data_IF_164614705880
#
_entry.id   IF_164614705880
#
_cell.length_a   1.000
_cell.length_b   1.000
_cell.length_c   1.000
_cell.angle_alpha   90.00
_cell.angle_beta   90.00
_cell.angle_gamma   90.00
#
_symmetry.space_group_name_H-M   'P 1'
#
loop_
_entity.id
_entity.type
_entity.pdbx_description
1 polymer ?
#
# COMPACT_ATOMS: atom_id res chain seq x y z
N UNK A 1 0.03 8.50 16.82
CA UNK A 1 -1.32 8.59 15.98
C UNK A 1 -0.91 10.37 16.00
N UNK A 2 -1.29 10.86 14.60
CA UNK A 2 -1.82 12.28 14.07
C UNK A 2 -3.22 12.03 13.33
N UNK A 3 -3.34 13.34 13.38
CA UNK A 3 -4.80 13.70 12.57
C UNK A 3 -5.02 14.72 11.51
N UNK A 4 -5.24 14.96 10.09
CA UNK A 4 -5.53 15.42 9.49
C UNK A 4 -6.99 15.85 8.71
N UNK A 5 -7.82 16.74 8.90
CA UNK A 5 -8.53 16.89 7.97
C UNK A 5 -8.71 17.33 6.72
N UNK A 6 -9.27 16.18 5.92
CA UNK A 6 -9.41 16.47 4.61
C UNK A 6 -10.45 16.38 3.85
N UNK A 7 -11.28 17.18 3.27
CA UNK A 7 -12.71 16.87 2.74
C UNK A 7 -13.50 16.44 3.79
N UNK A 8 -13.79 17.19 4.53
CA UNK A 8 -14.79 16.87 6.17
C UNK A 8 -14.74 15.45 6.53
N UNK A 9 -13.19 14.67 6.30
CA UNK A 9 -13.19 13.37 7.07
C UNK A 9 -11.54 13.90 7.83
N UNK A 10 -11.51 13.54 9.05
CA UNK A 10 -10.23 12.99 10.20
C UNK A 10 -9.93 11.91 9.40
N UNK A 11 -8.38 11.95 8.62
CA UNK A 11 -7.54 11.05 7.88
C UNK A 11 -6.34 10.86 9.75
N UNK A 12 -6.39 9.50 10.00
CA UNK A 12 -5.31 9.26 11.09
C UNK A 12 -4.30 8.42 10.31
N UNK A 13 -2.93 9.11 10.89
CA UNK A 13 -1.36 8.29 9.84
C UNK A 13 -0.81 8.20 11.28
N UNK A 14 0.24 7.44 11.20
CA UNK A 14 2.08 7.18 12.35
C UNK A 14 2.93 7.99 10.89
N UNK A 15 3.99 8.28 11.86
CA UNK A 15 5.18 8.97 11.35
C UNK A 15 6.22 8.84 12.14
N UNK A 16 7.20 8.10 11.63
CA UNK A 16 8.30 7.60 12.92
C UNK A 16 9.86 8.07 11.40
N UNK A 17 11.14 7.57 11.64
CA UNK A 17 12.22 8.37 11.14
C UNK A 17 12.09 9.43 10.67
N UNK A 18 13.53 9.05 9.91
CA UNK A 18 14.41 10.85 9.46
C UNK A 18 14.17 10.20 7.99
N UNK A 19 14.67 11.70 7.29
CA UNK A 19 15.33 11.53 5.96
C UNK A 19 13.49 11.52 4.99
N UNK A 20 14.24 10.94 3.34
CA UNK A 20 13.12 11.02 2.82
C UNK A 20 11.95 10.55 2.42
N UNK A 21 10.27 11.28 2.90
CA UNK A 21 9.02 10.32 2.60
C UNK A 21 8.80 9.32 2.28
N UNK A 22 8.81 8.40 2.86
CA UNK A 22 7.95 7.12 2.45
C UNK A 22 6.46 6.86 2.95
N UNK A 23 5.71 6.77 2.26
CA UNK A 23 4.70 6.40 2.53
C UNK A 23 4.00 5.16 2.32
N UNK A 24 3.01 4.51 3.23
CA UNK A 24 3.10 3.06 3.17
C UNK A 24 1.13 2.89 3.14
N UNK A 25 0.45 2.61 1.98
CA UNK A 25 -0.86 2.09 1.44
C UNK A 25 -1.01 0.84 2.24
N UNK A 26 -2.04 0.52 3.05
CA UNK A 26 -2.75 -0.97 3.13
C UNK A 26 -3.70 -1.31 2.51
N UNK A 27 -3.75 -2.79 2.56
CA UNK A 27 -4.94 -3.18 1.58
C UNK A 27 -6.33 -3.18 2.47
N UNK A 28 -7.23 -3.32 1.56
CA UNK A 28 -9.16 -3.55 1.86
C UNK A 28 -9.49 -4.18 3.47
N UNK A 29 -8.87 -5.06 3.86
CA UNK A 29 -9.20 -5.73 5.27
C UNK A 29 -7.95 -5.48 6.13
N UNK A 30 -7.21 -4.43 6.28
CA UNK A 30 -6.55 -3.71 7.36
C UNK A 30 -6.50 -2.26 7.61
N UNK A 31 -5.74 -1.75 8.43
CA UNK A 31 -5.51 -0.52 8.87
C UNK A 31 -3.72 -0.32 8.74
N UNK A 32 -3.07 0.20 9.13
CA UNK A 32 -1.64 1.10 8.77
C UNK A 32 -1.06 0.32 9.94
N UNK A 33 -1.89 0.12 10.78
CA UNK A 33 -0.73 -0.58 12.21
C UNK A 33 -0.83 -2.16 12.10
N UNK A 34 -2.24 -2.40 11.61
CA UNK A 34 -1.78 -4.26 10.95
C UNK A 34 -1.54 -4.65 9.71
N UNK A 35 -1.05 -3.89 8.92
CA UNK A 35 -0.31 -4.06 7.45
C UNK A 35 1.35 -3.66 7.72
N UNK A 36 1.53 -2.56 8.42
CA UNK A 36 3.07 -2.27 8.47
C UNK A 36 3.53 -1.89 9.87
N UNK A 37 2.60 -2.24 10.61
CA UNK A 37 2.86 -1.99 12.06
C UNK A 37 4.75 -2.69 12.35
N UNK A 38 4.78 -4.15 11.99
CA UNK A 38 5.89 -4.49 12.51
C UNK A 38 6.78 -4.21 11.29
N UNK A 39 6.49 -3.60 10.05
CA UNK A 39 7.36 -3.33 8.63
C UNK A 39 7.99 -2.09 8.93
N UNK A 40 7.40 -1.22 9.05
CA UNK A 40 7.59 0.42 9.31
C UNK A 40 8.84 0.61 9.99
N UNK A 41 9.54 0.01 11.26
CA UNK A 41 10.56 0.20 11.89
C UNK A 41 11.63 -0.47 10.36
N UNK A 42 11.43 -1.33 10.00
CA UNK A 42 12.53 -2.07 9.01
C UNK A 42 12.49 -0.77 7.58
N UNK A 43 12.08 0.38 7.81
CA UNK A 43 12.61 1.20 6.55
C UNK A 43 12.68 2.70 7.33
N UNK A 44 12.60 2.40 8.66
CA UNK A 44 12.44 3.81 9.43
C UNK A 44 14.15 4.49 9.72
N UNK A 45 14.89 3.45 9.18
CA UNK A 45 16.76 3.53 9.00
C UNK A 45 16.87 4.38 8.36
N UNK A 46 16.32 4.91 6.96
CA UNK A 46 16.45 5.76 6.40
C UNK A 46 15.35 6.46 5.50
N UNK A 47 14.76 6.37 5.77
CA UNK A 47 13.43 7.01 5.89
C UNK A 47 12.26 7.69 7.09
N UNK A 48 11.56 8.73 6.59
CA UNK A 48 10.41 9.00 7.23
C UNK A 48 8.96 8.35 6.92
N UNK A 49 8.87 7.16 7.59
CA UNK A 49 7.43 6.37 7.21
C UNK A 49 6.42 7.11 7.57
N UNK A 50 5.41 6.87 6.91
CA UNK A 50 4.14 7.60 6.57
C UNK A 50 3.37 6.53 6.49
N UNK A 51 2.03 6.09 7.19
CA UNK A 51 1.50 5.40 7.26
C UNK A 51 -0.13 5.81 7.79
N UNK A 52 -0.64 6.23 6.57
CA UNK A 52 -2.19 6.53 6.88
C UNK A 52 -3.43 5.98 6.65
N UNK A 53 -4.07 5.61 7.63
CA UNK A 53 -5.53 4.69 7.66
C UNK A 53 -6.05 5.67 6.90
N UNK A 54 -6.85 5.16 5.69
CA UNK A 54 -7.83 5.72 4.99
C UNK A 54 -9.36 6.02 5.54
N UNK A 55 -10.10 7.11 5.45
CA UNK A 55 -11.57 6.97 5.26
C UNK A 55 -12.62 5.74 5.75
N UNK A 56 -12.42 5.26 7.14
CA UNK A 56 -13.09 4.53 7.57
C UNK A 56 -12.45 2.94 8.75
N UNK A 57 -10.91 3.17 8.12
CA UNK A 57 -10.03 2.34 8.76
C UNK A 57 -9.11 2.94 10.13
N UNK A 58 -8.76 2.29 11.00
CA UNK A 58 -8.19 2.50 12.01
C UNK A 58 -8.74 3.81 12.94
N UNK A 59 -8.32 5.08 13.34
CA UNK A 59 -9.04 6.08 13.83
C UNK A 59 -9.30 7.16 13.05
N UNK A 60 -9.84 6.56 11.21
CA UNK A 60 -10.28 7.58 10.41
C UNK A 60 -11.67 7.68 10.50
N UNK A 61 -12.47 8.69 10.62
CA UNK A 61 -13.69 8.70 10.24
C UNK A 61 -14.40 8.04 8.92
N UNK A 62 -15.46 7.37 9.31
CA UNK A 62 -15.94 6.88 8.07
C UNK A 62 -16.66 7.86 7.45
N UNK A 63 -16.83 7.97 5.96
CA UNK A 63 -17.32 9.21 5.01
C UNK A 63 -18.80 9.38 5.08
N UNK A 64 -19.18 10.14 4.99
CA UNK A 64 -20.69 10.23 4.74
C UNK A 64 -21.17 9.59 2.89
N UNK A 65 -21.44 8.76 2.69
CA UNK A 65 -22.01 8.15 1.27
C UNK A 65 -20.83 6.90 0.99
N UNK A 66 -20.66 6.96 0.17
CA UNK A 66 -19.91 5.76 -0.71
C UNK A 66 -18.97 6.35 -1.06
N UNK A 67 -17.78 5.23 -0.62
CA UNK A 67 -16.48 5.76 -1.11
C UNK A 67 -15.76 5.34 -2.54
N UNK A 68 -14.90 6.83 -2.82
CA UNK A 68 -14.78 6.80 -3.86
C UNK A 68 -13.25 6.46 -3.91
N UNK A 69 -12.24 6.29 -4.87
CA UNK A 69 -11.06 6.31 -5.16
C UNK A 69 -10.57 7.53 -5.08
N UNK A 70 -11.61 8.62 -5.44
CA UNK A 70 -10.57 9.74 -5.76
C UNK A 70 -11.05 10.60 -4.56
N UNK A 71 -11.61 10.14 -3.21
CA UNK A 71 -11.55 10.64 -1.80
C UNK A 71 -10.24 10.20 -1.47
N UNK A 72 -9.60 8.52 -1.67
CA UNK A 72 -8.83 8.48 -0.95
C UNK A 72 -7.40 8.63 -1.88
N UNK A 73 -7.60 9.20 -2.68
CA UNK A 73 -6.05 10.00 -3.77
C UNK A 73 -5.65 11.43 -2.97
N UNK A 74 -7.50 12.20 -2.83
CA UNK A 74 -6.65 12.99 -2.33
C UNK A 74 -6.35 13.11 -0.65
N UNK A 75 -7.15 12.24 -0.09
CA UNK A 75 -6.96 11.85 1.30
C UNK A 75 -5.15 11.39 1.77
N UNK A 76 -4.19 10.74 0.82
CA UNK A 76 -3.08 10.48 0.92
C UNK A 76 -2.13 11.42 0.01
N UNK A 77 -2.42 12.05 -1.15
CA UNK A 77 -2.11 13.86 -1.30
C UNK A 77 -2.16 14.54 0.08
N UNK A 78 -2.88 14.92 0.54
CA UNK A 78 -3.06 15.52 1.64
C UNK A 78 -1.96 15.30 2.91
N UNK A 79 -2.57 13.98 3.11
CA UNK A 79 -1.38 13.53 4.34
C UNK A 79 0.32 13.85 4.21
N UNK A 80 0.53 13.16 2.71
CA UNK A 80 1.97 13.17 2.25
C UNK A 80 2.18 14.28 2.02
N UNK A 81 1.98 15.84 1.49
CA UNK A 81 1.55 16.81 1.71
C UNK A 81 2.16 17.79 3.25
N UNK A 82 0.87 17.27 3.74
CA UNK A 82 1.25 17.53 5.35
C UNK A 82 2.61 17.17 6.26
N UNK A 83 3.25 15.77 5.75
CA UNK A 83 3.72 14.72 6.79
C UNK A 83 5.25 14.81 6.36
N UNK A 84 5.36 15.02 5.11
CA UNK A 84 6.95 15.01 4.74
C UNK A 84 7.66 16.09 3.07
N UNK A 85 8.82 16.49 3.38
CA UNK A 85 9.13 17.06 1.91
C UNK A 85 8.70 16.04 0.69
N UNK A 86 8.30 17.17 -0.98
CA UNK A 86 8.27 16.10 -1.27
C UNK A 86 9.11 16.38 -2.54
N UNK A 87 9.50 15.50 -3.44
CA UNK A 87 8.77 13.97 -3.42
C UNK A 87 9.03 12.60 -2.61
N UNK A 88 7.94 11.81 -2.35
CA UNK A 88 8.49 10.76 -1.67
C UNK A 88 8.05 9.56 -2.32
N UNK A 89 8.59 8.81 -1.89
CA UNK A 89 8.69 7.00 -1.79
C UNK A 89 7.34 6.55 -1.61
N UNK A 90 6.34 6.19 -2.32
CA UNK A 90 4.88 5.48 -2.30
C UNK A 90 5.00 3.95 -2.35
N UNK A 91 4.50 3.00 -1.49
CA UNK A 91 4.43 2.16 -1.80
C UNK A 91 3.01 1.12 -1.50
N UNK A 92 2.08 0.71 -2.18
CA UNK A 92 0.78 -0.02 -2.11
C UNK A 92 0.71 -1.04 -2.27
N UNK A 93 -0.21 -2.01 -1.40
CA UNK A 93 -0.39 -3.12 -1.10
C UNK A 93 -2.24 -3.30 -1.43
N UNK A 94 -2.32 -4.59 -2.61
CA UNK A 94 -3.77 -4.54 -2.63
C UNK A 94 -4.42 -3.36 -3.07
N UNK A 95 -5.53 -3.14 -2.14
CA UNK A 95 -5.93 -1.87 -2.66
C UNK A 95 -5.00 -0.32 -2.28
N UNK A 96 -4.51 -0.67 -1.55
CA UNK A 96 -3.26 0.43 -1.50
C UNK A 96 -2.34 0.75 -2.59
N UNK A 97 -2.46 -0.51 -3.33
CA UNK A 97 -1.54 -0.29 -5.11
C UNK A 97 -2.42 0.57 -5.76
N UNK A 98 -3.72 0.34 -5.85
CA UNK A 98 -4.50 0.72 -6.66
C UNK A 98 -4.71 2.29 -5.96
N UNK A 99 -4.38 2.71 -4.99
CA UNK A 99 -4.50 4.23 -4.89
C UNK A 99 -3.47 4.74 -4.45
N UNK A 100 -2.16 4.06 -4.67
CA UNK A 100 -0.92 4.46 -5.17
C UNK A 100 -0.62 4.89 -6.63
N UNK A 101 -1.04 4.21 -7.26
CA UNK A 101 -1.23 4.02 -8.83
C UNK A 101 -1.76 5.40 -9.14
N UNK A 102 -3.25 5.37 -9.04
CA UNK A 102 -4.25 6.77 -8.99
C UNK A 102 -3.59 7.70 -8.15
N UNK A 103 -2.41 7.86 -7.49
CA UNK A 103 -1.99 9.22 -6.69
C UNK A 103 -0.94 9.67 -7.67
N UNK A 104 -0.28 8.63 -7.96
CA UNK A 104 1.49 8.81 -8.97
C UNK A 104 0.45 9.35 -10.08
N UNK A 105 -0.58 9.24 -11.07
CA UNK A 105 -0.68 9.62 -11.96
C UNK A 105 -1.44 10.63 -11.92
N UNK A 106 -2.65 10.71 -10.46
CA UNK A 106 -2.99 12.62 -10.69
C UNK A 106 -1.86 13.70 -10.00
N UNK A 107 -0.82 13.11 -9.43
CA UNK A 107 -0.07 14.14 -8.48
C UNK A 107 1.06 13.56 -8.88
N UNK A 108 1.71 13.93 -10.30
CA UNK A 108 3.06 13.35 -11.17
C UNK A 108 4.47 13.48 -9.83
N UNK A 109 4.43 14.92 -9.76
CA UNK A 109 5.31 15.63 -8.76
C UNK A 109 5.30 15.56 -7.33
N UNK A 110 4.70 14.59 -7.03
CA UNK A 110 4.20 13.79 -5.73
C UNK A 110 5.09 12.95 -5.33
N UNK A 111 5.07 11.92 -6.31
CA UNK A 111 5.57 10.58 -6.22
C UNK A 111 6.86 10.22 -7.04
N UNK A 112 8.70 10.44 -6.15
CA UNK A 112 9.97 9.95 -6.65
C UNK A 112 9.63 8.40 -7.27
N UNK A 113 9.49 7.57 -6.39
CA UNK A 113 9.50 6.11 -6.77
C UNK A 113 8.45 5.31 -6.49
N UNK A 114 7.42 4.22 -7.35
CA UNK A 114 6.29 3.82 -6.90
C UNK A 114 6.70 2.52 -6.85
N UNK A 115 5.59 1.65 -6.05
CA UNK A 115 5.60 0.37 -5.41
C UNK A 115 4.44 -0.27 -5.42
N UNK A 116 4.41 -1.20 -6.43
CA UNK A 116 2.46 -1.38 -6.26
C UNK A 116 2.43 -2.96 -5.88
N UNK A 117 2.21 -3.81 -5.06
CA UNK A 117 2.45 -4.92 -4.59
C UNK A 117 0.82 -5.87 -5.32
N UNK A 118 0.45 -6.94 -5.14
CA UNK A 118 -1.09 -7.38 -5.29
C UNK A 118 -1.75 -6.08 -5.96
N UNK A 119 -1.44 -5.39 -6.80
CA UNK A 119 -2.43 -4.53 -7.62
C UNK A 119 -3.14 -5.25 -9.21
N UNK A 120 -4.20 -4.15 -9.28
CA UNK A 120 -5.18 -4.62 -10.29
C UNK A 120 -5.29 -3.25 -11.26
N UNK A 121 -5.45 -3.24 -12.54
CA UNK A 121 -6.29 -2.20 -13.21
C UNK A 121 -7.67 -2.00 -13.34
N UNK A 122 -8.03 -2.68 -13.22
CA UNK A 122 -9.62 -3.01 -13.47
C UNK A 122 -10.16 -3.88 -12.91
N UNK A 123 -11.34 -3.33 -11.97
CA UNK A 123 -12.18 -4.02 -10.84
C UNK A 123 -13.28 -5.01 -11.67
N UNK A 124 -13.34 -4.42 -13.59
CA UNK A 124 -14.76 -5.07 -14.08
C UNK A 124 -14.13 -7.05 -14.74
N UNK A 125 -12.84 -7.37 -14.45
CA UNK A 125 -12.85 -8.17 -14.76
C UNK A 125 -13.75 -9.38 -14.01
N UNK A 126 -13.91 -10.43 -14.67
CA UNK A 126 -15.38 -11.36 -14.16
C UNK A 126 -15.60 -12.16 -13.01
N UNK A 127 -13.68 -12.51 -12.90
CA UNK A 127 -13.35 -13.32 -12.00
C UNK A 127 -13.14 -12.56 -10.52
N UNK A 128 -12.61 -11.15 -10.86
CA UNK A 128 -12.52 -9.65 -9.74
C UNK A 128 -14.00 -9.67 -9.00
N UNK A 129 -14.77 -9.75 -10.08
CA UNK A 129 -16.07 -9.80 -9.85
C UNK A 129 -16.96 -10.47 -8.95
N UNK A 130 -16.53 -11.75 -9.26
CA UNK A 130 -16.77 -13.05 -8.65
C UNK A 130 -16.30 -13.19 -7.28
N UNK A 131 -15.33 -12.87 -6.71
CA UNK A 131 -14.44 -13.44 -5.73
C UNK A 131 -15.20 -12.05 -4.64
N UNK A 132 -14.89 -10.75 -5.08
CA UNK A 132 -15.24 -9.70 -4.20
C UNK A 132 -16.87 -10.17 -4.21
N UNK A 133 -17.34 -9.81 -5.21
CA UNK A 133 -18.73 -9.69 -4.76
C UNK A 133 -19.18 -10.92 -3.48
N UNK A 134 -18.92 -12.36 -3.78
CA UNK A 134 -19.00 -13.00 -3.05
C UNK A 134 -18.97 -12.90 -1.63
N UNK A 135 -17.45 -12.30 -1.58
CA UNK A 135 -16.76 -12.12 -0.15
C UNK A 135 -17.44 -10.97 0.41
N UNK A 136 -18.07 -10.15 -0.04
CA UNK A 136 -19.20 -8.56 -0.05
C UNK A 136 -20.34 -9.68 0.57
N UNK A 137 -21.01 -10.33 0.38
CA UNK A 137 -22.20 -11.04 0.63
C UNK A 137 -21.70 -11.96 1.64
N UNK A 138 -21.04 -12.64 1.93
CA UNK A 138 -20.28 -13.35 2.85
C UNK A 138 -20.36 -12.71 4.35
N UNK A 139 -19.64 -11.46 3.93
CA UNK A 139 -19.64 -10.90 5.23
C UNK A 139 -20.75 -10.26 5.18
N UNK A 140 -21.25 -9.49 4.82
CA UNK A 140 -22.60 -8.85 5.17
C UNK A 140 -24.16 -9.88 6.04
N UNK A 141 -23.90 -11.41 5.32
CA UNK A 141 -24.71 -12.26 5.72
C UNK A 141 -24.20 -12.95 7.39
N UNK A 142 -23.04 -13.25 7.55
CA UNK A 142 -22.12 -14.04 8.55
C UNK A 142 -20.56 -12.99 8.23
N UNK A 143 -19.94 -12.32 9.19
CA UNK A 143 -19.23 -11.73 9.12
C UNK A 143 -18.01 -12.71 9.45
N UNK A 144 -18.04 -13.47 10.26
CA UNK A 144 -16.84 -14.79 10.50
C UNK A 144 -16.77 -15.65 9.40
N UNK A 145 -17.64 -15.82 8.36
CA UNK A 145 -17.79 -16.48 7.51
C UNK A 145 -17.15 -15.54 6.25
N UNK A 146 -17.42 -14.70 6.51
CA UNK A 146 -17.25 -13.31 5.41
C UNK A 146 -15.07 -13.50 5.61
N UNK A 147 -14.69 -13.37 7.02
CA UNK A 147 -13.43 -13.43 7.57
C UNK A 147 -12.60 -14.55 6.45
N UNK A 148 -13.53 -15.97 6.59
CA UNK A 148 -13.24 -17.57 6.47
C UNK A 148 -12.73 -17.23 5.10
N UNK A 149 -13.73 -16.46 3.88
CA UNK A 149 -13.73 -16.55 2.95
C UNK A 149 -12.58 -16.12 2.33
N UNK A 150 -12.18 -14.49 3.12
CA UNK A 150 -10.94 -14.29 2.88
C UNK A 150 -9.98 -14.36 3.22
N UNK A 151 -9.44 -15.18 4.23
CA UNK A 151 -8.30 -15.96 4.59
C UNK A 151 -8.51 -17.12 3.77
N UNK A 152 -9.15 -17.76 2.99
CA UNK A 152 -8.76 -19.03 2.23
C UNK A 152 -8.32 -18.27 0.58
N UNK A 153 -8.81 -17.56 0.50
CA UNK A 153 -8.16 -16.87 -1.01
C UNK A 153 -7.10 -15.87 -0.96
N UNK A 154 -6.94 -15.09 0.34
CA UNK A 154 -5.37 -14.32 0.41
C UNK A 154 -4.42 -14.93 0.89
N UNK A 155 -4.44 -16.06 1.63
CA UNK A 155 -2.84 -16.55 2.22
C UNK A 155 -2.81 -17.83 1.54
N UNK A 156 -1.41 -18.46 1.34
CA UNK A 156 -1.12 -19.52 0.15
C UNK A 156 -1.70 -20.56 0.76
N UNK A 157 -1.79 -21.33 0.22
CA UNK A 157 -2.43 -22.99 0.98
C UNK A 157 -1.15 -23.62 1.74
N UNK A 158 0.33 -23.47 1.23
CA UNK A 158 1.42 -23.54 2.16
C UNK A 158 1.28 -23.23 3.51
N UNK A 159 0.81 -21.40 3.61
CA UNK A 159 1.11 -20.50 4.75
C UNK A 159 0.08 -21.24 6.21
N UNK A 160 -1.64 -21.70 5.30
CA UNK A 160 -2.55 -21.82 5.96
C UNK A 160 -2.25 -23.61 6.49
N UNK A 161 -1.78 -24.09 5.72
CA UNK A 161 -1.78 -25.59 6.66
C UNK A 161 -0.57 -25.48 7.65
N UNK A 162 0.15 -24.56 7.66
CA UNK A 162 1.51 -24.54 8.37
C UNK A 162 0.78 -24.18 9.72
N UNK A 163 0.07 -22.88 9.66
CA UNK A 163 -0.66 -22.66 10.90
C UNK A 163 -1.22 -23.68 12.09
N UNK A 164 -1.04 -23.15 13.38
CA UNK A 164 -1.78 -24.46 14.28
C UNK A 164 -3.15 -23.81 14.22
N UNK A 165 -3.68 -24.42 15.35
CA UNK A 165 -5.81 -24.46 15.13
C UNK A 165 -5.50 -23.27 16.22
N UNK A 166 -4.98 -22.68 17.21
CA UNK A 166 -4.86 -21.18 17.95
C UNK A 166 -4.71 -20.31 16.99
N UNK A 167 -3.55 -20.29 16.05
CA UNK A 167 -2.97 -19.27 15.16
C UNK A 167 -4.22 -19.08 14.31
N UNK A 168 -5.18 -20.53 13.58
CA UNK A 168 -6.28 -19.72 12.51
C UNK A 168 -7.16 -19.68 13.41
N UNK A 169 -7.68 -19.96 14.57
CA UNK A 169 -8.92 -19.47 15.36
C UNK A 169 -8.54 -18.14 15.75
N UNK A 170 -7.43 -17.46 16.03
CA UNK A 170 -6.98 -16.25 15.79
C UNK A 170 -7.23 -15.08 15.31
N UNK A 171 -6.76 -15.50 14.13
CA UNK A 171 -6.73 -14.81 12.66
C UNK A 171 -8.21 -14.97 12.74
N UNK A 172 -8.97 -15.72 12.26
CA UNK A 172 -10.64 -15.58 12.22
C UNK A 172 -11.47 -15.15 13.16
N UNK A 173 -11.40 -15.16 14.43
CA UNK A 173 -11.68 -14.18 15.58
C UNK A 173 -10.96 -12.74 15.21
N UNK A 174 -10.05 -12.14 14.38
CA UNK A 174 -10.08 -10.88 14.24
C UNK A 174 -11.32 -10.27 13.60
N UNK A 175 -12.11 -9.29 14.36
CA UNK A 175 -13.47 -9.07 13.47
C UNK A 175 -12.94 -7.96 12.09
N UNK A 176 -13.93 -8.48 11.24
CA UNK A 176 -13.67 -7.63 9.97
C UNK A 176 -13.67 -5.93 10.59
N UNK A 177 -12.74 -5.03 9.99
CA UNK A 177 -12.42 -3.87 9.90
C UNK A 177 -13.95 -2.95 9.51
N UNK A 178 -14.20 -1.85 10.32
CA UNK A 178 -15.35 -1.06 10.11
C UNK A 178 -15.18 -0.98 9.15
N UNK A 179 -16.69 -0.44 8.06
CA UNK A 179 -16.21 -0.29 6.61
C UNK A 179 -16.01 -0.92 5.62
N UNK A 180 -15.80 -2.48 5.83
CA UNK A 180 -15.07 -3.15 5.04
C UNK A 180 -15.79 -3.42 3.43
N UNK A 181 -17.41 -3.53 4.00
CA UNK A 181 -18.38 -3.26 2.62
C UNK A 181 -17.86 -2.03 1.78
N UNK A 182 -17.31 -0.64 2.40
CA UNK A 182 -17.55 0.13 1.46
C UNK A 182 -16.05 -0.15 0.44
N UNK A 183 -15.53 -0.80 1.02
CA UNK A 183 -13.98 -0.53 0.52
C UNK A 183 -14.12 -2.30 -0.44
N UNK A 184 -14.79 -3.36 -0.17
CA UNK A 184 -14.82 -4.44 -1.19
C UNK A 184 -15.71 -3.63 -2.25
N UNK A 185 -16.56 -2.99 -2.07
CA UNK A 185 -17.43 -1.81 -2.65
C UNK A 185 -16.72 -1.33 -3.98
N UNK A 186 -15.39 -0.38 -3.63
CA UNK A 186 -14.40 0.42 -4.03
C UNK A 186 -13.80 -0.51 -5.05
N UNK A 187 -12.84 -1.53 -4.55
CA UNK A 187 -12.42 -2.31 -5.28
C UNK A 187 -13.31 -3.12 -6.49
N UNK A 188 -14.87 -3.55 -6.31
CA UNK A 188 -15.11 -3.85 -7.73
C UNK A 188 -15.41 -2.48 -8.81
N UNK A 189 -15.33 -1.45 -8.17
CA UNK A 189 -15.40 -0.24 -8.56
C UNK A 189 -14.11 0.44 -9.70
N UNK A 190 -13.11 0.06 -8.80
CA UNK A 190 -11.73 0.83 -9.38
C UNK A 190 -11.32 0.60 -10.72
N UNK A 191 -11.10 1.52 -11.51
CA UNK A 191 -10.64 1.47 -12.96
C UNK A 191 -9.51 2.39 -13.01
N UNK A 192 -8.29 2.00 -13.47
CA UNK A 192 -7.40 2.45 -13.65
C UNK A 192 -7.21 2.74 -14.84
N UNK A 193 -7.11 2.32 -15.98
CA UNK A 193 -6.70 1.77 -17.43
C UNK A 193 -6.54 3.45 -17.52
N UNK A 194 -7.30 3.90 -17.78
CA UNK A 194 -7.46 5.31 -18.42
C UNK A 194 -6.39 6.56 -17.48
N UNK A 195 -5.77 6.04 -16.18
CA UNK A 195 -5.13 6.75 -15.55
C UNK A 195 -3.85 6.83 -15.83
N UNK A 196 -3.42 5.36 -16.07
CA UNK A 196 -2.06 4.61 -15.82
C UNK A 196 -0.69 5.25 -16.48
N UNK A 197 -1.04 5.66 -17.80
CA UNK A 197 -0.44 6.39 -18.55
C UNK A 197 0.20 7.60 -18.54
N UNK A 198 -0.82 8.38 -16.83
CA UNK A 198 -0.18 9.54 -16.70
C UNK A 198 1.12 9.44 -15.33
N UNK A 199 0.89 8.12 -14.85
CA UNK A 199 2.68 7.82 -14.23
C UNK A 199 4.20 7.96 -14.66
N UNK A 200 5.01 8.88 -14.45
CA UNK A 200 6.26 9.44 -14.72
C UNK A 200 7.12 9.09 -13.82
N UNK A 201 6.72 8.32 -12.24
CA UNK A 201 7.32 7.70 -11.39
C UNK A 201 8.48 6.50 -12.02
N UNK A 202 9.59 6.03 -11.56
CA UNK A 202 9.82 4.74 -11.83
C UNK A 202 9.19 3.88 -10.85
N UNK A 203 8.74 2.93 -11.69
CA UNK A 203 7.67 1.93 -10.89
C UNK A 203 8.13 0.65 -10.84
N UNK A 204 8.11 -0.14 -9.28
CA UNK A 204 8.14 -1.82 -9.67
C UNK A 204 6.46 -2.14 -9.25
N UNK A 205 6.59 -2.98 -10.27
CA UNK A 205 4.91 -3.54 -10.21
C UNK A 205 5.60 -5.49 -9.57
N UNK A 206 4.84 -5.58 -8.29
CA UNK A 206 5.36 -6.92 -7.59
C UNK A 206 3.84 -8.11 -7.54
N UNK A 207 4.05 -8.85 -8.02
CA UNK A 207 2.96 -10.05 -8.36
C UNK A 207 3.16 -10.77 -7.50
N UNK A 208 2.04 -11.79 -6.76
CA UNK A 208 1.92 -12.52 -5.52
C UNK A 208 1.92 -13.86 -6.18
N UNK A 209 2.47 -15.16 -6.17
CA UNK A 209 2.57 -16.24 -6.82
C UNK A 209 1.25 -17.22 -6.45
N UNK A 210 0.72 -16.92 -5.57
CA UNK A 210 0.16 -17.97 -4.57
C UNK A 210 -1.33 -16.98 -3.99
N UNK A 211 -1.47 -15.57 -4.70
CA UNK A 211 -2.76 -14.61 -4.59
C UNK A 211 -3.52 -15.51 -5.29
N UNK A 212 -4.53 -15.90 -4.22
CA UNK A 212 -6.03 -16.63 -4.98
C UNK A 212 -7.29 -14.83 -5.12
N UNK A 213 -6.84 -14.36 -4.24
CA UNK A 213 -7.80 -12.58 -4.12
C UNK A 213 -7.33 -12.19 -5.36
N UNK A 214 -6.20 -11.68 -5.22
CA UNK A 214 -6.01 -10.97 -6.26
C UNK A 214 -5.02 -11.86 -7.45
N UNK A 215 -5.12 -11.98 -8.67
CA UNK A 215 -4.30 -13.37 -9.32
C UNK A 215 -2.63 -12.73 -9.79
N UNK A 216 -1.44 -13.36 -9.62
CA UNK A 216 -0.36 -12.98 -10.38
C UNK A 216 -0.95 -12.24 -11.82
N UNK A 217 -1.79 -12.36 -12.51
CA UNK A 217 -2.03 -12.08 -14.01
C UNK A 217 -2.37 -10.88 -13.44
N UNK A 218 -2.77 -9.84 -12.90
CA UNK A 218 -3.14 -8.71 -12.65
C UNK A 218 -2.38 -8.07 -12.28
N UNK A 219 -1.17 -8.37 -11.76
CA UNK A 219 -0.17 -7.59 -11.73
C UNK A 219 0.70 -7.40 -12.58
N UNK A 220 0.93 -8.54 -13.30
CA UNK A 220 1.60 -8.64 -15.13
C UNK A 220 0.67 -7.40 -15.82
N UNK A 221 -0.36 -7.86 -16.01
CA UNK A 221 -1.38 -6.99 -16.70
C UNK A 221 -1.24 -5.37 -16.19
N UNK A 222 -1.17 -5.13 -14.63
CA UNK A 222 -0.85 -3.59 -14.72
C UNK A 222 0.82 -3.11 -14.85
N UNK A 223 1.38 -3.97 -15.19
CA UNK A 223 2.76 -3.69 -14.93
C UNK A 223 2.78 -3.43 -17.29
N UNK A 224 2.31 -4.21 -17.35
CA UNK A 224 2.01 -4.15 -19.30
C UNK A 224 1.24 -2.81 -19.50
N UNK A 225 0.83 -1.99 -18.26
CA UNK A 225 -0.13 -0.54 -18.72
C UNK A 225 0.83 -0.05 -18.41
N UNK A 226 2.13 -0.04 -17.60
CA UNK A 226 2.49 1.07 -16.92
C UNK A 226 4.13 0.89 -17.93
N UNK A 227 3.97 2.13 -19.10
CA UNK A 227 5.30 2.06 -19.19
C UNK A 227 6.02 2.29 -18.77
N UNK A 228 7.68 1.36 -18.72
CA UNK A 228 8.87 1.49 -18.24
C UNK A 228 8.66 1.23 -17.09
N UNK A 229 7.83 0.33 -16.64
CA UNK A 229 7.94 -0.41 -15.15
C UNK A 229 8.84 -1.32 -14.91
N UNK A 230 9.42 -2.02 -13.66
CA UNK A 230 9.97 -3.16 -13.63
C UNK A 230 9.05 -3.88 -13.52
N UNK A 231 9.23 -5.13 -13.22
CA UNK A 231 8.43 -6.19 -12.80
C UNK A 231 8.90 -7.45 -12.20
N UNK A 232 8.59 -7.89 -10.85
CA UNK A 232 9.29 -9.02 -9.83
C UNK A 232 8.15 -9.86 -9.37
N UNK A 233 8.45 -10.80 -8.64
CA UNK A 233 7.03 -11.71 -8.13
C UNK A 233 7.89 -12.37 -6.92
N UNK A 234 7.12 -12.01 -6.12
CA UNK A 234 7.59 -13.37 -4.59
C UNK A 234 6.18 -14.53 -4.44
N UNK A 235 7.07 -15.82 -3.87
CA UNK A 235 6.40 -16.66 -3.85
C UNK A 235 6.13 -16.90 -2.23
N UNK A 236 4.38 -16.01 -2.61
CA UNK A 236 3.37 -15.81 -1.23
C UNK A 236 2.14 -15.32 -1.70
N UNK A 237 1.48 -15.59 -0.66
CA UNK A 237 -0.46 -15.52 -1.09
C UNK A 237 -0.24 -13.87 -1.11
N UNK A 238 -1.47 -13.86 -0.92
CA UNK A 238 -1.78 -12.01 -0.90
C UNK A 238 -1.41 -10.88 0.27
N UNK A 239 -1.31 -11.89 1.41
CA UNK A 239 -0.60 -11.05 2.95
C UNK A 239 0.57 -11.32 2.94
N UNK A 240 1.34 -10.73 1.68
CA UNK A 240 3.07 -10.73 2.03
C UNK A 240 3.41 -10.20 2.96
N UNK A 241 2.84 -9.06 3.73
CA UNK A 241 3.27 -8.51 4.97
C UNK A 241 3.29 -9.57 5.64
N UNK A 242 3.01 -10.66 5.98
CA UNK A 242 2.80 -11.79 6.97
C UNK A 242 2.84 -13.09 6.65
N UNK A 243 3.07 -13.31 5.27
CA UNK A 243 3.64 -14.57 5.00
C UNK A 243 5.32 -14.30 4.71
N UNK A 244 5.66 -13.26 4.22
CA UNK A 244 6.86 -13.28 3.15
C UNK A 244 8.10 -11.81 3.39
N UNK A 245 7.41 -11.74 4.72
CA UNK A 245 7.98 -9.82 5.56
C UNK A 245 9.59 -9.88 4.78
N UNK A 246 10.33 -10.68 4.82
CA UNK A 246 11.56 -10.48 4.29
C UNK A 246 11.74 -10.36 3.18
N UNK A 247 11.32 -10.85 2.53
CA UNK A 247 11.00 -11.08 1.27
C UNK A 247 10.50 -9.50 0.40
N UNK A 248 9.73 -9.42 0.90
CA UNK A 248 8.44 -8.20 0.94
C UNK A 248 9.76 -6.64 1.24
N UNK A 249 9.95 -6.35 2.39
CA UNK A 249 11.48 -5.14 2.50
C UNK A 249 12.89 -5.83 1.58
N UNK A 250 13.40 -6.55 1.59
CA UNK A 250 14.19 -6.65 1.02
C UNK A 250 13.97 -6.23 -0.65
N UNK A 251 12.63 -6.66 -1.53
CA UNK A 251 12.24 -6.27 -2.69
C UNK A 251 11.86 -4.37 -2.64
N UNK A 252 11.52 -4.48 -1.70
CA UNK A 252 10.87 -2.67 -1.96
C UNK A 252 12.17 -2.02 -1.35
N UNK A 253 12.68 -2.60 -0.28
CA UNK A 253 14.10 -1.56 -0.11
C UNK A 253 15.68 -1.57 -1.26
N UNK A 254 15.70 -2.71 -2.27
CA UNK A 254 16.07 -2.52 -3.61
C UNK A 254 15.75 -1.84 -4.68
N UNK A 255 14.53 -2.25 -4.32
CA UNK A 255 14.14 -0.52 -5.68
C UNK A 255 14.53 0.86 -4.99
N UNK A 256 13.86 1.17 -3.99
CA UNK A 256 13.48 2.06 -3.11
C UNK A 256 15.37 3.02 -3.03
N UNK A 257 15.56 2.08 -2.71
CA UNK A 257 17.47 2.24 -2.24
C UNK A 257 18.71 2.34 -3.49
N UNK A 258 18.47 1.82 -4.54
CA UNK A 258 18.75 1.77 -5.73
C UNK A 258 19.41 2.99 -6.63
N UNK A 259 20.96 3.25 -6.43
CA UNK A 259 20.97 4.64 -7.43
C UNK A 259 21.22 5.75 -6.05
N UNK A 260 22.18 6.46 -6.23
CA UNK A 260 22.95 7.80 -5.34
C UNK A 260 21.25 8.46 -5.72
N UNK A 261 21.01 8.58 -3.85
CA UNK A 261 19.99 9.68 -3.54
C UNK A 261 20.68 10.97 -3.45
N UNK A 262 20.28 11.81 -4.95
CA UNK A 262 21.14 13.58 -4.60
C UNK A 262 20.99 14.20 -3.75
N UNK A 263 20.14 13.54 -2.46
CA UNK A 263 20.25 14.54 -1.53
C UNK A 263 21.23 14.31 0.02
N UNK A 264 21.87 13.28 -0.41
CA UNK A 264 22.99 12.83 0.40
C UNK A 264 24.44 13.61 -0.14
N UNK A 265 24.69 14.22 -1.15
CA UNK A 265 25.99 15.03 -1.68
C UNK A 265 26.26 16.31 -1.08
N UNK A 266 24.88 16.83 -0.65
CA UNK A 266 24.49 17.95 -0.75
C UNK A 266 25.49 19.12 0.98
N UNK A 267 25.57 17.73 1.80
CA UNK A 267 26.43 17.88 3.11
C UNK A 267 28.18 17.75 3.42
N UNK A 268 28.56 17.39 2.35
CA UNK A 268 30.09 16.84 2.55
C UNK A 268 31.04 18.12 2.03
N UNK A 269 30.47 18.83 1.50
CA UNK A 269 31.26 19.79 1.25
C UNK A 269 31.79 21.22 1.76
N UNK A 270 31.00 21.35 2.75
CA UNK A 270 30.58 22.51 3.67
C UNK A 270 31.95 22.70 4.74
N UNK A 271 33.22 21.29 4.80
CA UNK A 271 33.63 21.50 5.93
C UNK A 271 35.03 21.21 5.54
N UNK A 272 35.74 22.09 4.52
CA UNK A 272 36.73 22.11 4.37
C UNK A 272 37.37 23.44 3.44
N UNK A 273 37.34 25.29 4.34
CA UNK A 273 38.23 26.05 3.78
C UNK A 273 37.93 26.97 5.60
N UNK A 274 38.66 26.24 6.33
CA UNK A 274 39.19 27.72 7.19
C UNK A 274 40.60 26.97 7.44
N UNK A 275 41.65 27.95 7.24
CA UNK A 275 42.81 27.62 7.82
C UNK A 275 44.00 27.65 6.98
N UNK A 276 44.63 28.55 7.26
CA UNK A 276 45.66 29.08 6.73
C UNK A 276 45.59 30.63 6.23
N UNK A 277 46.05 31.33 6.85
CA UNK A 277 46.77 32.82 6.71
C UNK A 277 46.92 33.40 8.13
N UNK A 278 48.33 33.28 8.61
CA UNK A 278 48.82 33.88 9.88
C UNK A 278 50.10 33.84 10.06
N UNK A 279 51.10 34.25 9.78
CA UNK A 279 52.31 34.56 10.16
C UNK A 279 53.48 34.95 9.73
#
# INVERSE_FOLDING_TARGET
MRHLEVNGTTVSYTKEGSGRGLVLLHGTHADGASAFGLLSPRFSDRRTVIVPDYAGCGASTVPEGELSLDLLVEQVAAVTGSAAAQPVDLVGVSLGAVVAAAVAARHPGLVRRLVLVAGWADGTDSRHQLVCETWRRLAQADPELGVRFALSVAFSPPYLSALGTDELSALISRAAPDGIDHRIGLCLRADLRDRLSGISAPTLVVGLRHDHLIPVESSRRLHQLIAGSSYAEIDSGHVVTQEKPDAFVAQVRDFLFSGADPATSAGADAASTDGASGG
#
